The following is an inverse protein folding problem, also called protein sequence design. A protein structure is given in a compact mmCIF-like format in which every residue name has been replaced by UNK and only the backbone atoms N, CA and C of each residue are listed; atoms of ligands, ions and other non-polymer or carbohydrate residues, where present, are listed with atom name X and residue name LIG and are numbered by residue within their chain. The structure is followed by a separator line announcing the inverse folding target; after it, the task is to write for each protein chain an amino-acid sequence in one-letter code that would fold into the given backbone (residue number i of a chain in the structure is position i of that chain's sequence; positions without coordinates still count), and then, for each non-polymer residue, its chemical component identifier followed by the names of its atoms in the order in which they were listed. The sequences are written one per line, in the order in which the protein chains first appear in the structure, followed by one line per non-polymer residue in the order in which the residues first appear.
data_IF_874031705291
#
_entry.id   IF_874031705291
#
_cell.length_a   1.000
_cell.length_b   1.000
_cell.length_c   1.000
_cell.angle_alpha   90.00
_cell.angle_beta   90.00
_cell.angle_gamma   90.00
#
_symmetry.space_group_name_H-M   'P 1'
#
loop_
_entity.id
_entity.type
_entity.pdbx_description
1 polymer ?
#
# COMPACT_ATOMS: atom_id res chain seq x y z
N UNK A 1 72.94 14.52 25.14
CA UNK A 1 73.03 13.97 26.59
C UNK A 1 72.09 12.84 26.40
N UNK A 2 72.75 11.68 26.70
CA UNK A 2 72.06 10.97 27.36
C UNK A 2 70.65 10.65 27.84
N UNK A 3 70.43 9.10 27.61
CA UNK A 3 70.26 7.83 27.51
C UNK A 3 68.91 7.09 28.13
N UNK A 4 68.43 6.01 27.56
CA UNK A 4 68.09 5.25 28.38
C UNK A 4 66.19 5.18 29.04
N UNK A 5 65.23 4.38 28.17
CA UNK A 5 65.47 2.65 28.26
C UNK A 5 64.20 2.27 29.59
N UNK A 6 63.34 1.19 29.30
CA UNK A 6 62.56 0.51 29.87
C UNK A 6 60.95 0.68 30.46
N UNK A 7 60.29 -0.15 29.65
CA UNK A 7 60.00 -1.87 30.02
C UNK A 7 59.48 -2.38 31.39
N UNK A 8 58.54 -2.70 31.15
CA UNK A 8 57.70 -3.89 32.35
C UNK A 8 56.00 -4.21 31.58
N UNK A 9 55.68 -4.83 31.67
CA UNK A 9 55.78 -6.09 31.65
C UNK A 9 55.04 -7.01 33.06
N UNK A 10 54.00 -7.83 33.07
CA UNK A 10 53.87 -8.55 33.39
C UNK A 10 52.56 -8.19 34.25
N UNK A 11 51.26 -9.08 34.79
CA UNK A 11 51.00 -10.53 34.54
C UNK A 11 49.89 -11.08 35.28
N UNK A 12 48.62 -11.78 34.22
CA UNK A 12 47.98 -13.01 34.88
C UNK A 12 48.25 -12.77 36.13
N UNK A 13 46.48 -13.39 36.77
CA UNK A 13 46.36 -14.49 37.67
C UNK A 13 45.11 -14.40 37.61
N UNK A 14 43.61 -15.25 37.45
CA UNK A 14 43.47 -16.46 37.77
C UNK A 14 42.64 -16.46 39.19
N UNK A 15 41.58 -16.73 39.33
CA UNK A 15 40.76 -17.81 40.24
C UNK A 15 39.76 -18.29 40.11
N UNK A 16 39.38 -19.34 39.87
CA UNK A 16 38.66 -20.35 39.97
C UNK A 16 38.31 -20.14 41.63
N UNK A 17 36.62 -20.17 41.59
CA UNK A 17 35.67 -21.11 42.85
C UNK A 17 34.35 -21.53 42.69
N UNK A 18 34.78 -22.61 42.34
CA UNK A 18 33.50 -23.92 42.52
C UNK A 18 31.97 -23.38 43.39
N UNK A 19 31.25 -23.45 42.89
CA UNK A 19 29.76 -23.51 43.12
C UNK A 19 28.81 -24.85 42.77
N UNK A 20 29.12 -25.73 43.37
CA UNK A 20 28.28 -26.60 43.00
C UNK A 20 26.83 -26.54 44.04
N UNK A 21 25.60 -26.07 42.91
CA UNK A 21 24.48 -26.40 43.45
C UNK A 21 23.67 -27.59 42.69
N UNK A 22 23.08 -28.03 43.82
CA UNK A 22 22.10 -28.99 43.49
C UNK A 22 21.06 -28.71 42.14
N UNK A 23 21.01 -29.95 41.28
CA UNK A 23 19.55 -29.78 40.03
C UNK A 23 18.68 -30.32 41.02
N UNK A 24 17.29 -29.88 41.21
CA UNK A 24 16.10 -30.34 41.76
C UNK A 24 15.43 -30.10 40.64
N UNK A 25 15.46 -30.78 39.73
CA UNK A 25 14.83 -31.23 38.03
C UNK A 25 12.92 -31.90 38.63
N UNK A 26 12.34 -30.66 38.62
CA UNK A 26 10.32 -30.88 39.07
C UNK A 26 10.08 -31.10 37.60
N UNK A 27 9.30 -31.94 36.90
CA UNK A 27 8.48 -32.30 35.26
C UNK A 27 7.76 -31.16 35.82
N UNK A 28 7.77 -29.94 34.77
CA UNK A 28 6.96 -29.16 34.40
C UNK A 28 6.39 -29.49 33.39
N UNK A 29 4.96 -29.87 33.39
CA UNK A 29 3.95 -30.53 32.23
C UNK A 29 4.04 -28.93 31.17
N UNK A 30 4.42 -28.78 30.63
CA UNK A 30 4.45 -28.09 29.59
C UNK A 30 2.90 -28.08 28.82
N UNK A 31 1.77 -27.67 29.28
CA UNK A 31 0.75 -27.58 28.72
C UNK A 31 0.91 -26.83 26.99
N UNK A 32 0.84 -27.47 26.13
CA UNK A 32 0.86 -26.67 24.98
C UNK A 32 0.03 -26.50 24.13
N UNK A 33 -0.70 -25.59 25.38
CA UNK A 33 -1.54 -24.47 24.42
C UNK A 33 -1.30 -24.69 22.90
N UNK A 34 -2.11 -25.14 21.98
CA UNK A 34 -2.09 -25.47 20.66
C UNK A 34 -2.48 -24.01 20.51
N UNK A 35 -2.30 -22.84 19.83
CA UNK A 35 -2.34 -21.67 18.96
C UNK A 35 -3.34 -22.55 18.03
N UNK A 36 -4.59 -22.19 18.16
CA UNK A 36 -5.42 -22.34 17.09
C UNK A 36 -4.80 -21.15 16.13
N UNK A 37 -4.13 -21.71 14.93
CA UNK A 37 -3.97 -20.71 14.17
C UNK A 37 -5.45 -20.11 13.07
N UNK A 38 -5.58 -19.11 13.37
CA UNK A 38 -6.89 -18.39 13.21
C UNK A 38 -6.47 -18.75 11.69
N UNK A 39 -7.55 -19.01 11.02
CA UNK A 39 -8.22 -19.68 9.66
C UNK A 39 -8.36 -17.99 9.39
N UNK A 40 -7.45 -17.56 7.87
CA UNK A 40 -8.13 -16.07 7.66
C UNK A 40 -9.40 -16.49 7.12
N UNK A 41 -10.42 -15.43 7.72
CA UNK A 41 -11.84 -15.53 7.62
C UNK A 41 -12.08 -15.51 6.37
N UNK A 42 -12.78 -16.02 5.18
CA UNK A 42 -13.21 -15.98 4.32
C UNK A 42 -14.28 -14.44 4.28
N UNK A 43 -13.35 -13.90 2.88
CA UNK A 43 -14.59 -12.24 2.78
C UNK A 43 -15.59 -12.60 2.33
N UNK A 44 -16.92 -12.47 2.88
CA UNK A 44 -18.14 -12.74 1.85
C UNK A 44 -18.11 -11.10 1.50
N UNK A 45 -19.19 -11.15 0.38
CA UNK A 45 -20.01 -9.64 0.22
C UNK A 45 -20.00 -9.00 1.00
N UNK A 46 -20.47 -8.99 1.92
CA UNK A 46 -20.48 -7.42 2.81
C UNK A 46 -19.42 -7.07 3.38
N UNK A 47 -18.53 -8.14 3.91
CA UNK A 47 -17.04 -7.71 4.16
C UNK A 47 -16.78 -7.11 3.41
N UNK A 48 -16.71 -7.58 1.84
CA UNK A 48 -16.19 -6.84 0.46
C UNK A 48 -16.21 -5.08 0.58
N UNK A 49 -17.39 -4.79 0.93
CA UNK A 49 -17.95 -3.62 0.42
C UNK A 49 -16.91 -2.73 1.65
N UNK A 50 -16.95 -3.13 3.22
CA UNK A 50 -16.82 -2.82 4.31
C UNK A 50 -15.14 -2.26 3.82
N UNK A 51 -14.38 -3.31 3.21
CA UNK A 51 -12.70 -3.56 3.34
C UNK A 51 -12.69 -2.39 2.36
N UNK A 52 -13.48 -1.97 0.89
CA UNK A 52 -13.37 -1.36 0.19
C UNK A 52 -13.66 0.33 0.14
N UNK A 53 -15.03 0.81 1.11
CA UNK A 53 -15.36 1.55 1.78
C UNK A 53 -13.88 2.34 2.66
N UNK A 54 -12.87 1.77 3.07
CA UNK A 54 -12.19 2.36 4.09
C UNK A 54 -10.62 2.10 3.43
N UNK A 55 -10.43 1.94 2.31
CA UNK A 55 -9.16 1.44 1.65
C UNK A 55 -8.95 3.05 1.30
N UNK A 56 -8.69 4.18 1.80
CA UNK A 56 -7.70 5.16 1.56
C UNK A 56 -6.31 5.37 1.79
N UNK A 57 -5.72 5.87 0.40
CA UNK A 57 -4.51 6.08 0.34
C UNK A 57 -3.91 7.19 0.34
N UNK A 58 -2.94 7.79 1.00
CA UNK A 58 -1.82 9.33 0.67
C UNK A 58 -0.65 9.08 -0.02
N UNK A 59 -0.22 9.94 -1.01
CA UNK A 59 0.41 9.39 -1.88
C UNK A 59 1.72 10.21 -1.61
N UNK A 60 3.18 9.74 -1.50
CA UNK A 60 3.93 10.79 -1.44
C UNK A 60 4.92 10.85 -3.01
N UNK A 61 5.46 11.66 -2.91
CA UNK A 61 6.60 11.79 -4.23
C UNK A 61 7.93 10.85 -3.79
N UNK A 62 8.05 9.93 -4.67
CA UNK A 62 9.78 9.50 -4.33
C UNK A 62 10.34 9.61 -5.36
N UNK A 63 11.58 9.24 -5.45
CA UNK A 63 12.65 8.99 -6.67
C UNK A 63 13.12 7.87 -6.36
N UNK A 64 12.91 7.57 -7.81
CA UNK A 64 13.78 5.59 -7.70
C UNK A 64 14.29 5.65 -9.14
N UNK A 65 15.49 4.44 -9.40
CA UNK A 65 15.43 3.99 -10.65
C UNK A 65 14.77 3.36 -11.70
N UNK A 66 14.68 3.18 -13.06
CA UNK A 66 13.68 2.98 -13.73
C UNK A 66 13.77 1.38 -13.18
N UNK A 67 12.49 0.89 -13.77
CA UNK A 67 12.61 -0.91 -13.10
C UNK A 67 12.68 -1.54 -15.30
N UNK A 68 12.28 -1.09 -16.15
CA UNK A 68 12.48 -1.29 -17.01
C UNK A 68 12.05 -2.70 -17.33
N UNK A 69 10.89 -2.70 -17.41
CA UNK A 69 10.30 -4.09 -17.19
C UNK A 69 8.95 -4.03 -18.29
N UNK A 70 8.75 -5.00 -19.24
CA UNK A 70 7.93 -4.94 -19.94
C UNK A 70 6.47 -5.73 -19.86
N UNK A 71 5.08 -5.43 -19.43
CA UNK A 71 3.81 -6.16 -18.59
C UNK A 71 3.17 -5.91 -19.32
N UNK A 72 2.15 -7.24 -19.40
CA UNK A 72 0.79 -7.02 -20.57
C UNK A 72 -0.31 -6.83 -19.15
N UNK A 73 -0.96 -5.73 -18.89
CA UNK A 73 -2.31 -5.43 -18.42
C UNK A 73 -3.74 -5.83 -18.60
N UNK A 74 -4.40 -6.43 -17.77
CA UNK A 74 -5.36 -6.60 -18.22
C UNK A 74 -6.37 -6.45 -17.33
N UNK A 75 -7.45 -5.40 -17.12
CA UNK A 75 -8.36 -4.98 -16.20
C UNK A 75 -9.16 -5.82 -15.71
N UNK A 76 -9.31 -5.85 -14.12
CA UNK A 76 -9.97 -6.77 -13.78
C UNK A 76 -11.57 -6.47 -13.01
N UNK A 77 -12.13 -4.77 -13.11
CA UNK A 77 -13.02 -4.81 -13.15
C UNK A 77 -14.45 -4.51 -14.44
N UNK A 78 -15.31 -5.42 -13.97
CA UNK A 78 -16.23 -5.76 -14.57
C UNK A 78 -16.50 -4.83 -15.51
N UNK A 79 -16.99 -3.44 -14.80
CA UNK A 79 -17.67 -2.23 -15.95
C UNK A 79 -16.31 -2.26 -17.29
N UNK A 80 -15.55 -1.83 -16.69
CA UNK A 80 -14.36 -1.76 -17.49
C UNK A 80 -14.44 -3.06 -18.27
N UNK A 81 -14.55 -3.92 -18.43
CA UNK A 81 -14.30 -5.30 -19.29
C UNK A 81 -15.84 -5.18 -20.14
N UNK A 82 -17.18 -4.78 -19.26
CA UNK A 82 -18.32 -4.88 -20.13
C UNK A 82 -18.28 -3.70 -21.38
N UNK A 83 -17.23 -2.59 -21.11
CA UNK A 83 -17.25 -1.85 -22.26
C UNK A 83 -16.41 -2.23 -23.28
N UNK A 84 -15.54 -2.88 -23.20
CA UNK A 84 -14.69 -3.44 -23.81
C UNK A 84 -13.11 -3.03 -23.90
N UNK A 85 -12.58 -2.43 -22.63
CA UNK A 85 -11.59 -1.68 -22.26
C UNK A 85 -10.39 -2.52 -22.71
N UNK A 86 -8.92 -3.01 -23.88
CA UNK A 86 -8.40 -3.29 -23.90
C UNK A 86 -7.65 -3.72 -22.73
N UNK A 87 -6.94 -5.05 -23.30
CA UNK A 87 -4.79 -5.55 -22.86
C UNK A 87 -4.34 -4.57 -23.12
N UNK A 88 -3.58 -4.46 -22.57
CA UNK A 88 -2.31 -3.32 -22.52
C UNK A 88 -0.81 -3.50 -22.53
N UNK A 89 0.01 -3.97 -23.07
CA UNK A 89 1.25 -3.93 -22.91
C UNK A 89 2.02 -2.80 -22.17
N UNK A 90 2.83 -2.82 -21.12
CA UNK A 90 3.11 -1.35 -21.10
C UNK A 90 4.61 -2.04 -20.32
N UNK A 91 5.11 -0.46 -20.84
CA UNK A 91 6.70 -0.13 -19.59
C UNK A 91 6.99 0.15 -18.84
N UNK A 92 7.15 -0.55 -17.48
CA UNK A 92 7.67 -0.25 -15.82
C UNK A 92 8.80 1.37 -16.21
N UNK A 93 8.82 2.53 -16.23
CA UNK A 93 9.94 3.16 -15.98
C UNK A 93 10.46 3.47 -14.51
N UNK A 94 10.63 4.80 -14.37
CA UNK A 94 10.79 5.33 -12.61
C UNK A 94 9.79 5.07 -11.93
N UNK A 95 10.30 4.74 -10.72
CA UNK A 95 9.07 5.02 -9.89
C UNK A 95 8.80 6.49 -9.32
N UNK A 96 7.38 6.66 -8.98
CA UNK A 96 6.87 8.17 -9.29
C UNK A 96 6.71 8.72 -8.14
N UNK A 97 5.73 7.49 -7.15
CA UNK A 97 4.82 7.58 -5.71
C UNK A 97 5.21 6.35 -5.08
N UNK A 98 4.89 6.77 -3.54
CA UNK A 98 4.59 5.80 -2.95
C UNK A 98 3.17 5.69 -2.29
N UNK A 99 2.41 5.40 -1.89
CA UNK A 99 0.79 5.76 -1.73
C UNK A 99 0.85 4.40 -0.10
N UNK A 100 0.21 5.34 0.91
CA UNK A 100 0.67 4.14 1.97
C UNK A 100 -1.17 4.54 2.50
N UNK A 101 -1.99 3.68 3.43
CA UNK A 101 -3.00 3.31 3.70
C UNK A 101 -3.21 4.04 5.24
N UNK A 102 -4.31 5.46 5.20
CA UNK A 102 -4.52 6.28 5.86
C UNK A 102 -6.03 6.24 6.56
N UNK A 103 -6.19 6.56 7.23
CA UNK A 103 -8.04 7.14 8.21
C UNK A 103 -7.74 8.71 8.19
N UNK A 104 -9.22 8.66 7.84
CA UNK A 104 -9.59 10.58 7.67
C UNK A 104 -9.95 10.79 8.81
N UNK A 105 -9.92 11.70 9.24
CA UNK A 105 -10.98 12.86 10.42
C UNK A 105 -11.07 11.50 11.50
N UNK A 106 -10.32 10.91 11.95
CA UNK A 106 -10.00 10.08 13.26
C UNK A 106 -11.15 8.88 12.95
N UNK A 107 -11.59 8.69 11.80
CA UNK A 107 -12.35 7.59 11.39
C UNK A 107 -11.49 6.33 11.31
N UNK A 108 -11.38 5.68 12.28
CA UNK A 108 -10.34 4.48 12.43
C UNK A 108 -11.12 3.19 11.64
N UNK A 109 -10.43 2.07 10.80
CA UNK A 109 -11.70 1.04 9.54
C UNK A 109 -11.83 0.00 11.46
N UNK A 110 -13.08 -0.51 11.25
CA UNK A 110 -12.95 -1.70 12.43
C UNK A 110 -11.55 -2.57 12.10
N UNK A 111 -11.16 -3.23 13.10
CA UNK A 111 -10.26 -4.29 13.61
C UNK A 111 -10.00 -5.09 12.54
N UNK A 112 -11.07 -5.69 12.26
CA UNK A 112 -10.76 -7.04 11.10
C UNK A 112 -10.12 -6.09 9.58
N UNK A 113 -11.04 -5.37 9.62
CA UNK A 113 -10.81 -4.11 8.19
C UNK A 113 -8.84 -3.70 8.23
N UNK A 114 -8.85 -3.21 9.26
CA UNK A 114 -7.49 -2.53 9.39
C UNK A 114 -6.57 -3.39 9.65
N UNK A 115 -6.79 -4.72 9.96
CA UNK A 115 -5.69 -6.43 9.85
C UNK A 115 -5.84 -6.54 8.61
N UNK A 116 -6.18 -6.17 7.76
CA UNK A 116 -5.70 -6.15 6.38
C UNK A 116 -5.44 -5.32 5.28
N UNK A 117 -5.95 -3.59 5.36
CA UNK A 117 -5.81 -2.66 4.96
C UNK A 117 -4.35 -1.99 5.20
N UNK A 118 -3.68 -1.68 6.31
CA UNK A 118 -2.57 -1.15 6.81
C UNK A 118 -1.94 -1.82 6.86
N UNK A 119 -1.61 -2.65 5.41
CA UNK A 119 -1.03 -3.47 4.79
C UNK A 119 -0.59 -3.09 3.64
N UNK A 120 -1.73 -2.23 2.93
CA UNK A 120 -1.85 -1.95 1.49
C UNK A 120 -0.59 -0.85 1.44
N UNK A 121 0.34 -0.98 0.83
CA UNK A 121 1.24 0.11 0.54
C UNK A 121 1.41 -0.03 -1.74
N UNK A 122 1.46 0.81 -1.81
CA UNK A 122 1.49 0.51 -3.05
C UNK A 122 3.00 1.92 -3.36
N UNK A 123 3.64 0.62 -5.15
CA UNK A 123 4.37 1.72 -5.18
C UNK A 123 4.33 2.11 -6.62
N UNK A 124 4.28 3.14 -6.82
CA UNK A 124 3.74 3.65 -8.76
C UNK A 124 4.60 3.88 -9.44
N UNK A 125 5.06 2.62 -10.62
CA UNK A 125 5.76 3.57 -11.91
C UNK A 125 5.09 4.12 -12.61
N UNK A 126 5.99 4.76 -13.42
CA UNK A 126 5.53 5.57 -14.31
C UNK A 126 5.30 4.76 -15.96
N UNK A 127 3.94 4.91 -16.08
CA UNK A 127 3.93 3.94 -17.68
C UNK A 127 3.73 4.85 -18.62
N UNK A 128 3.37 4.21 -19.76
CA UNK A 128 3.02 5.21 -21.01
C UNK A 128 1.87 4.06 -21.94
N UNK A 129 0.77 4.53 -22.41
CA UNK A 129 -0.39 3.65 -22.84
C UNK A 129 -1.33 4.51 -23.98
N UNK A 130 -2.14 3.55 -24.69
CA UNK A 130 -3.39 4.51 -25.79
C UNK A 130 -4.01 5.00 -24.70
N UNK A 131 -4.47 6.35 -24.81
CA UNK A 131 -5.80 6.78 -24.16
C UNK A 131 -7.02 6.48 -24.53
N UNK A 132 -8.00 6.38 -23.29
CA UNK A 132 -9.44 5.54 -23.52
C UNK A 132 -10.03 6.82 -24.08
N UNK A 133 -10.42 7.40 -23.36
CA UNK A 133 -11.10 9.34 -23.90
C UNK A 133 -12.38 8.69 -23.41
N UNK A 134 -13.00 7.91 -22.42
CA UNK A 134 -14.52 7.59 -22.39
C UNK A 134 -14.57 8.14 -21.12
N UNK A 135 -16.08 8.52 -20.89
CA UNK A 135 -16.91 9.14 -19.64
C UNK A 135 -17.15 7.96 -18.53
N UNK A 136 -16.91 8.27 -17.62
CA UNK A 136 -17.54 7.38 -16.09
C UNK A 136 -17.96 7.93 -15.48
N UNK A 137 -18.83 7.75 -14.88
CA UNK A 137 -20.04 7.99 -13.85
C UNK A 137 -19.37 7.42 -12.03
N UNK A 138 -19.08 8.35 -11.25
CA UNK A 138 -17.65 8.04 -10.20
C UNK A 138 -19.13 8.24 -9.06
N UNK A 139 -19.31 7.53 -8.31
CA UNK A 139 -19.76 7.60 -6.52
C UNK A 139 -18.64 7.26 -5.38
N UNK A 140 -18.72 8.39 -4.80
CA UNK A 140 -17.96 7.99 -3.60
C UNK A 140 -18.32 6.90 -2.73
N UNK A 141 -17.47 5.89 -2.22
CA UNK A 141 -18.28 5.06 -1.69
C UNK A 141 -16.92 5.55 0.23
N UNK A 142 -16.40 6.17 0.16
CA UNK A 142 -16.02 7.13 1.37
C UNK A 142 -16.99 7.25 2.73
N UNK A 143 -17.22 6.94 3.46
CA UNK A 143 -18.24 7.45 4.23
C UNK A 143 -17.49 8.77 4.72
N UNK A 144 -17.00 9.11 5.51
CA UNK A 144 -16.18 10.39 5.66
C UNK A 144 -17.04 11.55 4.38
N UNK A 145 -16.54 11.18 3.35
CA UNK A 145 -16.84 12.27 2.00
C UNK A 145 -18.49 12.07 1.97
N UNK A 146 -19.26 11.24 1.70
CA UNK A 146 -20.13 11.24 1.66
C UNK A 146 -20.90 12.29 3.01
N UNK A 147 -20.51 11.79 4.06
CA UNK A 147 -21.08 13.08 5.41
C UNK A 147 -20.80 14.13 4.75
N UNK A 148 -19.88 14.38 4.58
CA UNK A 148 -19.18 15.79 3.81
C UNK A 148 -20.02 16.26 3.08
N UNK A 149 -21.14 15.70 2.45
CA UNK A 149 -22.04 15.89 1.04
C UNK A 149 -21.15 15.78 -0.47
N UNK A 150 -19.81 15.37 -0.83
CA UNK A 150 -19.09 15.09 -1.93
C UNK A 150 -20.24 14.88 -3.11
N UNK A 151 -20.37 15.39 -4.20
CA UNK A 151 -21.05 14.82 -4.87
C UNK A 151 -20.86 13.54 -5.72
N UNK A 152 -21.61 12.47 -6.64
CA UNK A 152 -20.97 11.88 -7.49
C UNK A 152 -20.73 12.85 -8.76
N UNK A 153 -19.77 12.81 -9.87
CA UNK A 153 -19.44 13.03 -10.62
C UNK A 153 -19.21 11.98 -12.38
N UNK A 154 -19.40 12.96 -13.40
CA UNK A 154 -18.95 11.95 -14.78
C UNK A 154 -17.83 12.61 -14.61
N UNK A 155 -16.57 11.95 -14.97
CA UNK A 155 -15.41 12.23 -15.73
C UNK A 155 -14.88 11.26 -16.80
N UNK A 156 -14.26 12.14 -17.21
CA UNK A 156 -13.48 11.84 -18.89
C UNK A 156 -11.62 10.98 -18.29
N UNK A 157 -12.19 9.78 -18.80
CA UNK A 157 -10.61 9.15 -18.94
C UNK A 157 -9.63 9.24 -19.72
N UNK A 158 -8.68 9.46 -19.60
CA UNK A 158 -7.71 9.99 -20.90
C UNK A 158 -6.49 8.77 -20.84
N UNK A 159 -5.33 9.22 -20.82
CA UNK A 159 -4.36 8.39 -20.90
C UNK A 159 -3.86 7.58 -19.78
N UNK A 160 -3.31 6.22 -19.77
CA UNK A 160 -2.51 5.69 -18.42
C UNK A 160 -1.64 6.54 -18.24
N UNK A 161 -1.21 6.71 -16.45
CA UNK A 161 0.34 7.60 -16.16
C UNK A 161 0.66 6.54 -15.61
N UNK A 162 -0.07 5.71 -14.41
CA UNK A 162 1.29 4.43 -13.81
C UNK A 162 0.61 3.51 -13.52
N UNK A 163 1.46 2.57 -12.99
CA UNK A 163 1.08 1.49 -12.31
C UNK A 163 1.40 1.26 -11.04
N UNK A 164 0.18 0.99 -10.20
CA UNK A 164 0.83 1.16 -8.15
C UNK A 164 0.90 -0.46 -8.72
N UNK A 165 1.98 -0.62 -7.74
CA UNK A 165 2.56 -2.16 -7.45
C UNK A 165 2.52 -2.36 -5.41
N UNK A 166 1.96 -3.77 -5.25
CA UNK A 166 2.19 -3.21 -3.96
C UNK A 166 3.61 -3.72 -2.92
N UNK A 167 3.94 -3.30 -2.49
CA UNK A 167 5.25 -3.62 -1.61
C UNK A 167 4.80 -3.18 0.21
N UNK A 168 6.23 -4.09 0.52
CA UNK A 168 6.24 -4.44 2.29
C UNK A 168 7.75 -2.98 2.45
N UNK A 169 7.13 -2.54 3.71
CA UNK A 169 8.49 -1.38 4.05
C UNK A 169 9.56 -2.08 5.14
N UNK A 170 10.49 -1.88 4.76
CA UNK A 170 11.78 -2.25 5.91
C UNK A 170 11.32 -3.83 6.41
N UNK A 171 11.65 -4.36 5.20
CA UNK A 171 11.15 -6.00 5.35
C UNK A 171 10.26 -6.64 6.06
N UNK A 172 9.36 -5.98 6.43
CA UNK A 172 8.23 -5.90 7.58
C UNK A 172 7.13 -7.19 6.34
N UNK A 173 7.35 -8.05 6.22
CA UNK A 173 6.28 -8.91 5.32
C UNK A 173 4.76 -8.42 6.12
N UNK A 174 3.71 -8.94 5.48
CA UNK A 174 2.49 -8.77 5.67
C UNK A 174 2.19 -9.88 6.79
N UNK A 175 1.27 -10.33 7.41
CA UNK A 175 0.66 -11.71 8.50
C UNK A 175 -0.03 -12.27 7.18
N UNK A 176 0.67 -13.28 6.75
CA UNK A 176 -0.39 -14.60 5.56
C UNK A 176 -1.79 -13.94 5.18
N UNK A 177 -2.67 -13.85 5.95
CA UNK A 177 -3.52 -13.04 5.92
C UNK A 177 -3.95 -12.17 4.80
N UNK A 178 -2.92 -10.99 5.29
CA UNK A 178 -3.08 -9.88 4.62
C UNK A 178 -2.37 -9.54 3.56
N UNK A 179 -0.80 -10.72 3.62
CA UNK A 179 -0.45 -10.94 2.21
C UNK A 179 -1.45 -11.66 0.78
N UNK A 180 -2.42 -12.77 1.68
CA UNK A 180 -2.77 -13.15 0.45
C UNK A 180 -3.70 -12.55 -0.82
N UNK A 181 -4.46 -11.34 -0.23
CA UNK A 181 -4.70 -10.07 -0.34
C UNK A 181 -4.10 -9.40 -0.68
N UNK A 182 -3.42 -8.57 -0.36
CA UNK A 182 -2.34 -7.63 -0.76
C UNK A 182 -1.19 -7.66 -2.16
N UNK A 183 -0.81 -8.56 -2.36
CA UNK A 183 0.13 -8.77 -2.98
C UNK A 183 -0.52 -8.73 -4.33
N UNK A 184 -1.96 -9.34 -4.37
CA UNK A 184 -2.61 -9.34 -5.76
C UNK A 184 -3.64 -7.46 -5.81
N UNK A 185 -3.44 -6.62 -5.01
CA UNK A 185 -3.79 -5.43 -5.27
C UNK A 185 -2.80 -4.56 -6.02
N UNK A 186 -3.42 -4.92 -7.68
CA UNK A 186 -2.37 -4.05 -8.76
C UNK A 186 -3.50 -2.74 -9.20
N UNK A 187 -3.18 -1.54 -8.98
CA UNK A 187 -3.64 -0.40 -9.53
C UNK A 187 -3.26 0.40 -10.64
N UNK A 188 -4.25 0.36 -11.99
CA UNK A 188 -3.79 1.30 -13.39
C UNK A 188 -4.38 2.62 -13.24
N UNK A 189 -3.08 3.52 -12.78
CA UNK A 189 -3.54 4.77 -12.65
C UNK A 189 -4.28 5.69 -13.93
N UNK A 190 -5.31 6.28 -14.15
CA UNK A 190 -5.76 6.97 -15.96
C UNK A 190 -5.18 8.60 -15.37
N UNK A 191 -5.05 9.29 -16.06
CA UNK A 191 -5.56 10.54 -16.17
C UNK A 191 -6.84 11.20 -15.96
N UNK A 192 -7.53 11.86 -15.82
CA UNK A 192 -9.13 11.82 -15.58
C UNK A 192 -9.42 14.13 -15.91
N UNK A 193 -10.66 14.15 -16.68
CA UNK A 193 -10.63 15.93 -16.61
C UNK A 193 -12.51 15.17 -16.32
N UNK A 194 -12.80 16.27 -14.98
CA UNK A 194 -13.72 15.91 -14.21
C UNK A 194 -14.47 17.63 -14.43
N UNK A 195 -15.74 17.65 -13.51
CA UNK A 195 -16.29 18.83 -13.21
C UNK A 195 -15.04 19.72 -12.56
N UNK A 196 -15.08 21.13 -12.14
CA UNK A 196 -13.81 21.91 -11.45
C UNK A 196 -14.29 21.43 -10.10
N UNK A 197 -12.69 21.55 -9.26
CA UNK A 197 -12.91 20.94 -7.89
C UNK A 197 -13.78 21.65 -6.86
N UNK A 198 -14.44 21.10 -6.06
CA UNK A 198 -14.85 21.63 -5.24
C UNK A 198 -14.11 22.36 -4.09
N UNK A 199 -14.33 23.39 -3.47
CA UNK A 199 -13.59 24.09 -2.27
C UNK A 199 -12.57 23.13 -1.95
N UNK A 200 -11.31 24.31 -1.89
CA UNK A 200 -10.18 23.03 -1.02
C UNK A 200 -10.58 22.88 0.30
N UNK A 201 -10.50 21.76 0.50
CA UNK A 201 -11.09 21.00 1.78
C UNK A 201 -9.98 20.74 2.61
N UNK A 202 -10.20 20.95 3.83
CA UNK A 202 -9.07 20.50 4.74
C UNK A 202 -9.81 19.00 5.21
N UNK A 203 -8.82 17.73 5.22
CA UNK A 203 -8.92 16.66 5.71
C UNK A 203 -7.70 16.59 6.99
N UNK A 204 -8.14 16.07 8.03
CA UNK A 204 -7.22 15.34 8.86
C UNK A 204 -6.55 13.86 8.51
N UNK A 205 -5.31 13.56 8.62
CA UNK A 205 -4.97 12.15 8.04
C UNK A 205 -4.08 11.16 9.24
N UNK A 206 -4.07 10.15 9.31
CA UNK A 206 -3.80 9.45 10.37
C UNK A 206 -3.34 8.16 9.60
N UNK A 207 -1.78 7.66 9.44
CA UNK A 207 -0.65 6.17 9.09
C UNK A 207 -1.51 5.50 9.99
N UNK A 208 -2.32 4.83 8.86
CA UNK A 208 -2.37 2.95 8.80
C UNK A 208 -1.09 2.19 9.41
N UNK A 209 -0.34 2.63 8.58
CA UNK A 209 0.51 1.35 8.39
C UNK A 209 1.82 1.03 9.74
N UNK A 210 1.75 0.12 10.28
CA UNK A 210 2.50 0.17 11.36
C UNK A 210 4.02 0.35 11.39
N UNK A 211 4.90 0.28 10.14
CA UNK A 211 5.86 0.53 10.22
C UNK A 211 6.43 1.93 10.84
N UNK A 212 5.27 2.08 9.77
CA UNK A 212 5.53 4.21 9.62
C UNK A 212 5.31 4.75 11.11
N UNK A 213 3.95 3.93 12.06
CA UNK A 213 3.59 4.33 13.57
C UNK A 213 4.83 4.19 14.13
N UNK A 214 5.71 3.44 13.75
CA UNK A 214 6.75 2.83 14.58
C UNK A 214 7.41 3.90 14.59
N UNK A 215 7.82 4.23 13.06
CA UNK A 215 8.76 5.71 13.05
C UNK A 215 8.26 7.00 13.16
N UNK A 216 7.47 6.85 14.00
CA UNK A 216 6.31 8.04 14.16
C UNK A 216 5.90 9.09 13.56
N UNK A 217 5.37 8.91 12.11
CA UNK A 217 5.30 9.51 11.05
C UNK A 217 4.12 10.52 11.53
N UNK A 218 4.16 11.69 11.64
CA UNK A 218 3.04 12.42 12.02
C UNK A 218 1.63 12.58 11.36
N UNK A 219 0.94 12.40 12.21
CA UNK A 219 -0.75 12.69 11.96
C UNK A 219 -0.83 14.39 11.01
N UNK A 220 -1.13 14.11 10.17
CA UNK A 220 -1.41 15.59 8.69
C UNK A 220 -2.49 16.01 8.85
N UNK A 221 -2.77 17.21 8.14
CA UNK A 221 -3.44 17.69 7.56
C UNK A 221 -3.56 18.32 6.16
N UNK A 222 -4.39 18.28 5.77
CA UNK A 222 -4.03 18.08 4.01
C UNK A 222 -4.96 19.25 3.65
N UNK A 223 -4.90 19.78 2.28
CA UNK A 223 -5.50 20.70 1.65
C UNK A 223 -5.87 20.01 0.33
N UNK A 224 -7.37 19.48 0.35
CA UNK A 224 -7.76 18.80 -0.47
C UNK A 224 -8.26 19.33 -1.98
N UNK A 225 -7.38 19.66 -3.13
CA UNK A 225 -7.71 20.39 -4.61
C UNK A 225 -8.54 18.76 -5.73
N UNK A 226 -8.63 19.66 -6.76
CA UNK A 226 -8.44 19.06 -7.42
C UNK A 226 -8.88 17.56 -7.80
N UNK A 227 -9.55 16.53 -8.49
CA UNK A 227 -9.45 15.24 -8.80
C UNK A 227 -8.13 14.98 -10.28
N UNK A 228 -7.66 14.29 -10.10
CA UNK A 228 -6.52 14.15 -11.10
C UNK A 228 -6.14 13.01 -11.73
N UNK A 229 -6.36 11.83 -11.09
CA UNK A 229 -6.38 10.10 -11.63
C UNK A 229 -7.87 9.61 -11.18
N UNK A 230 -7.90 8.43 -12.00
CA UNK A 230 -8.52 7.51 -11.54
C UNK A 230 -7.69 6.02 -11.91
N UNK A 231 -7.58 5.86 -10.29
CA UNK A 231 -7.16 3.94 -10.42
C UNK A 231 -7.70 2.87 -10.16
N UNK A 232 -7.58 2.01 -11.33
CA UNK A 232 -8.97 0.55 -11.33
C UNK A 232 -7.60 -0.35 -11.09
N UNK A 233 -8.46 -1.80 -10.97
CA UNK A 233 -7.75 -2.94 -10.69
C UNK A 233 -6.96 -3.35 -12.06
N UNK A 234 -5.80 -4.07 -12.21
CA UNK A 234 -5.66 -4.53 -13.30
C UNK A 234 -4.50 -6.31 -13.08
N UNK A 235 -5.06 -6.97 -13.40
CA UNK A 235 -4.06 -8.49 -13.75
C UNK A 235 -2.83 -7.98 -14.44
N UNK A 236 -1.49 -9.29 -14.27
CA UNK A 236 -0.43 -8.42 -14.85
C UNK A 236 -0.36 -10.13 -15.79
N UNK A 237 0.53 -10.15 -17.31
CA UNK A 237 0.92 -11.09 -17.70
C UNK A 237 -0.25 -12.41 -17.55
N UNK A 238 -1.25 -11.99 -17.47
CA UNK A 238 -2.33 -13.37 -17.13
C UNK A 238 -2.89 -14.00 -15.92
N UNK A 239 -1.71 -13.31 -14.56
CA UNK A 239 -1.60 -14.20 -13.41
C UNK A 239 -2.46 -13.38 -12.52
N UNK A 240 -3.61 -14.06 -12.65
CA UNK A 240 -4.62 -13.62 -12.17
C UNK A 240 -4.93 -14.18 -10.48
N UNK A 241 -5.24 -13.42 -9.65
CA UNK A 241 -6.17 -13.34 -8.04
C UNK A 241 -6.56 -14.76 -8.09
N UNK A 242 -7.08 -15.40 -7.24
CA UNK A 242 -7.56 -16.60 -6.63
C UNK A 242 -9.04 -15.86 -6.60
N UNK A 243 -10.06 -16.91 -6.64
CA UNK A 243 -11.63 -16.83 -7.18
C UNK A 243 -12.22 -15.94 -5.31
N UNK A 244 -11.76 -15.88 -4.50
CA UNK A 244 -11.82 -15.32 -3.10
C UNK A 244 -10.78 -13.95 -3.04
N UNK A 245 -9.58 -13.58 -3.78
CA UNK A 245 -9.22 -12.43 -3.80
C UNK A 245 -9.78 -11.37 -4.96
N UNK A 246 -10.05 -11.82 -6.33
CA UNK A 246 -10.41 -11.42 -7.23
C UNK A 246 -11.31 -10.61 -7.02
N UNK A 247 -12.94 -11.37 -6.79
CA UNK A 247 -14.30 -10.58 -6.31
C UNK A 247 -13.67 -9.46 -5.85
N UNK A 248 -12.88 -9.42 -4.44
CA UNK A 248 -12.74 -7.95 -3.76
C UNK A 248 -11.35 -7.08 -4.61
N UNK A 249 -10.90 -7.82 -5.13
CA UNK A 249 -10.00 -7.02 -6.12
C UNK A 249 -10.05 -5.81 -7.30
N UNK A 250 -11.49 -6.76 -8.19
CA UNK A 250 -12.08 -6.24 -9.35
C UNK A 250 -12.86 -5.06 -8.88
N UNK A 251 -13.17 -4.75 -7.45
CA UNK A 251 -14.07 -3.15 -7.35
C UNK A 251 -12.95 -2.21 -6.05
N UNK A 252 -11.59 -2.39 -6.28
CA UNK A 252 -11.02 -1.33 -5.77
C UNK A 252 -10.98 -0.32 -6.69
N UNK A 253 -11.46 0.41 -6.77
CA UNK A 253 -10.95 1.60 -7.71
C UNK A 253 -10.99 3.08 -6.85
N UNK A 254 -9.89 3.83 -7.10
CA UNK A 254 -9.75 4.77 -6.62
C UNK A 254 -9.72 6.21 -7.12
N UNK A 255 -10.39 7.02 -7.02
CA UNK A 255 -10.23 8.52 -7.44
C UNK A 255 -9.03 9.37 -6.75
N UNK A 256 -8.22 9.77 -7.27
CA UNK A 256 -6.94 10.59 -6.33
C UNK A 256 -7.41 12.36 -6.89
N UNK A 257 -7.07 13.00 -5.89
CA UNK A 257 -7.18 14.28 -5.92
C UNK A 257 -5.84 14.88 -5.53
N UNK A 258 -5.13 15.49 -5.74
CA UNK A 258 -3.78 16.72 -5.89
C UNK A 258 -4.38 17.00 -3.95
N UNK A 259 -3.05 17.32 -3.50
CA UNK A 259 -3.14 17.43 -2.08
C UNK A 259 -1.87 18.57 -1.69
N UNK A 260 -1.89 19.15 -0.71
CA UNK A 260 -0.81 20.01 -0.01
C UNK A 260 -0.32 19.55 1.21
N UNK A 261 0.90 19.31 1.60
CA UNK A 261 1.25 19.41 3.26
C UNK A 261 2.37 19.12 3.20
N UNK A 262 3.03 18.97 4.40
CA UNK A 262 4.78 19.19 5.03
C UNK A 262 5.45 17.84 4.18
N UNK A 263 7.10 18.11 3.46
CA UNK A 263 7.29 16.67 3.30
C UNK A 263 8.00 15.85 4.57
N UNK A 264 8.27 14.76 4.19
CA UNK A 264 8.63 14.09 5.05
C UNK A 264 10.02 13.58 5.29
N UNK A 265 10.31 13.59 3.93
CA UNK A 265 12.45 13.55 3.50
C UNK A 265 12.73 12.40 4.35
N UNK A 266 12.24 11.12 4.57
CA UNK A 266 12.93 9.85 4.47
C UNK A 266 13.15 9.05 3.99
N UNK A 267 14.43 7.75 4.31
CA UNK A 267 14.89 6.72 3.35
C UNK A 267 13.39 5.81 4.22
N UNK A 268 13.31 5.04 2.83
CA UNK A 268 12.25 3.82 3.32
C UNK A 268 13.12 2.97 2.36
N UNK A 269 13.38 1.81 3.02
CA UNK A 269 13.43 0.29 1.81
C UNK A 269 11.89 -0.35 1.76
N UNK A 270 11.65 -0.48 0.29
CA UNK A 270 10.93 -1.24 0.14
C UNK A 270 10.98 -2.68 -0.76
N UNK A 271 9.86 -3.59 -0.26
CA UNK A 271 10.39 -5.09 -1.41
C UNK A 271 9.28 -5.45 -1.93
N UNK A 272 9.27 -6.16 -3.56
CA UNK A 272 7.55 -6.10 -4.08
C UNK A 272 7.36 -7.20 -3.80
N UNK A 273 5.74 -7.24 -3.24
CA UNK A 273 4.99 -8.38 -2.78
C UNK A 273 4.17 -8.74 -3.89
N UNK A 274 4.22 -7.71 -5.31
CA UNK A 274 3.77 -8.56 -5.75
C UNK A 274 4.14 -10.17 -6.88
N UNK A 275 3.37 -11.46 -7.10
CA UNK A 275 3.85 -11.95 -7.72
C UNK A 275 4.97 -12.27 -8.50
N UNK A 276 4.21 -11.79 -9.72
CA UNK A 276 4.72 -11.37 -11.61
C UNK A 276 6.37 -11.06 -10.91
N UNK A 277 6.39 -9.62 -10.71
CA UNK A 277 7.89 -8.73 -9.81
C UNK A 277 8.96 -9.44 -9.44
N UNK A 278 8.06 -10.43 -8.42
CA UNK A 278 8.82 -11.24 -7.47
C UNK A 278 9.76 -11.94 -8.75
N UNK A 279 8.79 -13.35 -9.55
CA UNK A 279 9.36 -14.04 -10.83
C UNK A 279 10.53 -13.20 -11.62
N UNK A 280 9.90 -11.97 -11.49
CA UNK A 280 11.14 -11.73 -12.37
C UNK A 280 12.31 -10.94 -11.46
N UNK A 281 12.27 -11.37 -10.42
CA UNK A 281 13.35 -10.64 -9.44
C UNK A 281 13.90 -9.09 -9.23
N UNK A 282 12.68 -8.30 -9.59
CA UNK A 282 12.69 -6.93 -9.07
C UNK A 282 13.16 -7.03 -7.89
N UNK A 283 14.47 -5.88 -7.63
CA UNK A 283 15.03 -5.90 -6.46
C UNK A 283 14.68 -5.16 -5.52
N UNK A 284 15.20 -5.17 -4.40
CA UNK A 284 14.74 -4.76 -2.52
C UNK A 284 15.43 -3.02 -3.22
N UNK A 285 14.57 -2.13 -2.75
CA UNK A 285 15.16 -0.66 -2.76
C UNK A 285 14.86 0.31 -1.94
N UNK A 286 15.87 1.01 -1.70
CA UNK A 286 15.70 2.18 -0.74
C UNK A 286 15.38 3.50 -1.34
N UNK A 287 14.25 3.99 -1.24
CA UNK A 287 13.42 5.24 -1.43
C UNK A 287 13.55 6.61 -0.74
N UNK A 288 13.66 7.78 -1.28
CA UNK A 288 13.48 8.57 -0.66
C UNK A 288 11.77 9.07 -0.61
N UNK A 289 11.29 9.42 0.82
CA UNK A 289 9.91 9.77 0.30
C UNK A 289 9.87 11.37 1.01
N UNK A 290 9.18 11.92 -0.15
CA UNK A 290 9.67 13.33 -0.03
C UNK A 290 7.93 14.34 0.04
N UNK A 291 7.93 14.97 -0.15
CA UNK A 291 6.44 15.67 -0.13
C UNK A 291 5.01 14.76 -1.03
N UNK A 292 4.25 15.24 0.07
CA UNK A 292 2.31 14.43 -0.06
C UNK A 292 2.58 14.83 -2.00
N UNK A 293 1.94 14.28 -2.37
CA UNK A 293 1.02 14.80 -3.52
C UNK A 293 -0.43 14.19 -3.97
N UNK A 294 -0.79 13.39 -3.67
CA UNK A 294 -2.40 13.39 -3.68
C UNK A 294 -2.68 12.27 -2.42
N UNK A 295 -4.14 12.49 -2.57
CA UNK A 295 -5.09 11.33 -1.54
C UNK A 295 -6.22 10.97 -2.43
N UNK A 296 -5.81 9.46 -2.41
CA UNK A 296 -6.82 8.66 -3.06
C UNK A 296 -8.03 7.76 -2.28
N UNK A 297 -9.06 7.98 -2.94
CA UNK A 297 -10.21 8.06 -2.43
C UNK A 297 -11.42 6.80 -2.94
N UNK A 298 -11.78 5.72 -2.29
CA UNK A 298 -12.36 4.66 -3.03
C UNK A 298 -13.91 5.83 -3.54
N UNK A 299 -13.71 4.76 -4.98
CA UNK A 299 -15.05 4.94 -5.54
C UNK A 299 -15.65 4.09 -6.27
N UNK A 300 -17.18 3.74 -6.79
CA UNK A 300 -17.42 2.45 -7.45
C UNK A 300 -17.87 3.21 -9.18
N UNK A 301 -17.79 2.91 -9.96
CA UNK A 301 -17.90 3.02 -11.26
C UNK A 301 -19.22 2.81 -11.73
N UNK A 302 -20.04 3.63 -12.40
CA UNK A 302 -21.48 3.50 -12.67
C UNK A 302 -22.80 2.60 -11.82
N UNK A 303 -22.20 2.98 -10.60
CA UNK A 303 -23.04 2.46 -9.79
C UNK A 303 -22.87 0.82 -9.29
N UNK A 304 -21.91 -0.07 -10.15
CA UNK A 304 -21.86 -1.23 -10.46
C UNK A 304 -20.71 -1.89 -9.06
N UNK A 305 -21.53 -2.39 -8.01
CA UNK A 305 -20.89 -2.73 -6.83
C UNK A 305 -21.15 -4.35 -6.79
N UNK A 306 -20.10 -5.10 -5.85
CA UNK A 306 -20.33 -6.77 -5.64
C UNK A 306 -21.96 -6.59 -4.50
N UNK A 307 -23.17 -7.38 -4.95
CA UNK A 307 -23.96 -7.26 -4.43
C UNK A 307 -23.58 -8.70 -3.24
#
# INVERSE_FOLDING_TARGET
MRKIKRCRKQSLVLFMALGMALYLTAPVLAATAGTTSEDPLPIIGAQIREVIENIDLKCYRIQDRPLDRNLLLQHLNPVLIDRGWPEEPVVLFEAQQLCVPVAKDGRIPPERVLALIQWLDLKCYRIQGQPINESIFLSHLNPVLIERGWPDEEVIVTEPQQLCVPVAKDGQIPPPAALNLVQWIDLKAYGIIGPPPSPDEIISLKHLNPVLQRRQWPDERVVVGEATQLMVPVAKNGRMPTDDVLLLASFIDLKCHRIIDRPINQPLRLTHLNPVLREMQAPDETVMVMEPVQLCVPVVKDGVFPE
#
